data_IF_059678828158
#
_entry.id   IF_059678828158
#
_cell.length_a   1.000
_cell.length_b   1.000
_cell.length_c   1.000
_cell.angle_alpha   90.00
_cell.angle_beta   90.00
_cell.angle_gamma   90.00
#
_symmetry.space_group_name_H-M   'P 1'
#
loop_
_entity.id
_entity.type
_entity.pdbx_description
1 polymer ?
#
# COMPACT_ATOMS: atom_id res chain seq x y z
N UNK A 1 61.62 -36.99 17.11
CA UNK A 1 61.24 -37.64 16.27
C UNK A 1 59.86 -38.55 17.38
N UNK A 2 59.41 -37.96 18.02
CA UNK A 2 58.45 -38.66 18.87
C UNK A 2 57.04 -37.21 18.51
N UNK A 3 56.66 -35.96 17.95
CA UNK A 3 55.56 -35.23 18.27
C UNK A 3 54.76 -35.52 16.94
N UNK A 4 56.00 -35.97 15.77
CA UNK A 4 55.34 -36.10 13.80
C UNK A 4 54.13 -37.11 14.03
N UNK A 5 54.46 -38.63 15.03
CA UNK A 5 53.64 -39.38 14.73
C UNK A 5 52.15 -39.38 15.02
N UNK A 6 52.29 -38.29 16.47
CA UNK A 6 50.28 -38.04 17.27
C UNK A 6 50.21 -37.53 16.39
N UNK A 7 50.56 -35.88 15.53
CA UNK A 7 49.84 -35.37 14.59
C UNK A 7 49.52 -35.91 13.24
N UNK A 8 50.39 -36.99 13.05
CA UNK A 8 49.80 -37.67 11.84
C UNK A 8 48.47 -38.77 12.16
N UNK A 9 48.31 -39.85 13.38
CA UNK A 9 47.49 -40.30 14.23
C UNK A 9 46.13 -39.63 13.97
N UNK A 10 46.08 -37.76 14.70
CA UNK A 10 44.78 -37.31 14.69
C UNK A 10 44.52 -36.43 13.41
N UNK A 11 45.29 -36.33 12.44
CA UNK A 11 45.41 -35.60 11.11
C UNK A 11 44.89 -36.61 10.33
N UNK A 12 44.78 -38.25 10.50
CA UNK A 12 44.60 -39.33 9.79
C UNK A 12 42.93 -39.96 10.30
N UNK A 13 43.20 -39.54 11.67
CA UNK A 13 41.47 -39.47 12.19
C UNK A 13 40.47 -38.55 12.24
N UNK A 14 41.40 -37.10 11.51
CA UNK A 14 40.28 -36.27 11.42
C UNK A 14 40.63 -36.42 10.07
N UNK A 15 41.24 -36.98 9.18
CA UNK A 15 40.79 -37.41 7.56
C UNK A 15 39.46 -38.32 7.63
N UNK A 16 39.57 -39.31 8.64
CA UNK A 16 38.65 -40.65 8.62
C UNK A 16 36.97 -39.77 9.30
N UNK A 17 37.09 -38.44 10.08
CA UNK A 17 35.77 -38.10 10.71
C UNK A 17 35.45 -37.26 9.74
N UNK A 18 36.05 -36.87 8.48
CA UNK A 18 36.06 -35.48 7.12
C UNK A 18 35.52 -36.45 6.15
N UNK A 19 36.19 -37.92 6.06
CA UNK A 19 35.82 -38.57 5.21
C UNK A 19 34.82 -39.74 5.47
N UNK A 20 33.53 -38.77 6.63
CA UNK A 20 32.42 -39.75 6.56
C UNK A 20 32.09 -38.67 5.51
N UNK A 21 31.66 -39.87 4.48
CA UNK A 21 30.73 -39.77 3.32
C UNK A 21 29.62 -39.46 3.26
N UNK A 22 29.16 -37.94 3.43
CA UNK A 22 27.73 -38.08 3.46
C UNK A 22 26.55 -38.26 2.67
N UNK A 23 26.27 -39.38 3.34
CA UNK A 23 25.83 -40.44 2.68
C UNK A 23 24.33 -39.55 2.32
N UNK A 24 23.36 -39.62 1.03
CA UNK A 24 22.36 -39.39 0.53
C UNK A 24 21.01 -39.85 1.69
N UNK A 25 20.46 -38.78 2.20
CA UNK A 25 19.32 -39.36 3.26
C UNK A 25 18.78 -39.92 2.27
N UNK A 26 17.57 -41.14 2.23
CA UNK A 26 16.66 -40.84 1.45
C UNK A 26 15.68 -41.65 2.19
N UNK A 27 14.46 -41.30 2.16
CA UNK A 27 13.03 -41.86 2.64
C UNK A 27 12.71 -42.79 1.80
N UNK A 28 12.87 -43.88 1.90
CA UNK A 28 11.83 -45.12 1.35
C UNK A 28 10.31 -45.56 1.73
N UNK A 29 9.49 -44.95 1.02
CA UNK A 29 8.54 -45.23 1.45
C UNK A 29 7.43 -46.61 0.71
N UNK A 30 7.64 -47.74 1.66
CA UNK A 30 7.17 -49.04 0.73
C UNK A 30 6.30 -49.70 1.56
N UNK A 31 5.93 -51.07 1.10
CA UNK A 31 5.39 -51.91 1.86
C UNK A 31 6.31 -53.10 1.85
N UNK A 32 7.37 -53.14 1.41
CA UNK A 32 8.57 -54.05 1.15
C UNK A 32 9.77 -53.40 1.02
N UNK A 33 11.25 -53.87 1.14
CA UNK A 33 12.54 -53.25 1.22
C UNK A 33 13.20 -54.02 -0.12
N UNK A 34 11.72 -54.89 -0.47
CA UNK A 34 13.16 -55.82 -1.62
C UNK A 34 13.73 -54.87 -2.98
N UNK A 35 13.45 -53.46 -3.24
CA UNK A 35 13.70 -52.79 -3.85
C UNK A 35 14.65 -51.07 -3.79
N UNK A 36 14.80 -51.67 -2.24
CA UNK A 36 15.24 -50.07 -2.15
C UNK A 36 16.71 -50.10 -2.47
N UNK A 37 17.21 -48.82 -3.01
CA UNK A 37 18.42 -48.21 -3.62
C UNK A 37 19.26 -48.44 -2.02
N UNK A 38 19.44 -48.74 -1.42
CA UNK A 38 20.50 -48.86 -0.51
C UNK A 38 20.80 -50.16 -0.51
N UNK A 39 20.45 -51.55 -1.53
CA UNK A 39 20.84 -52.47 -1.82
C UNK A 39 21.93 -52.67 -2.76
N UNK A 40 21.74 -51.58 -3.52
CA UNK A 40 22.42 -51.23 -4.71
C UNK A 40 24.02 -49.77 -4.63
N UNK A 41 23.47 -49.63 -3.69
CA UNK A 41 25.14 -48.96 -2.83
C UNK A 41 26.26 -49.46 -2.43
N UNK A 42 27.13 -48.75 -2.81
CA UNK A 42 28.82 -49.04 -2.34
C UNK A 42 28.75 -48.34 -1.29
N UNK A 43 29.35 -49.15 0.26
CA UNK A 43 30.45 -48.39 1.12
C UNK A 43 29.24 -47.30 1.91
N UNK A 44 28.42 -47.14 2.30
CA UNK A 44 27.82 -45.98 3.06
C UNK A 44 27.00 -44.70 2.35
N UNK A 45 27.38 -45.06 1.52
CA UNK A 45 27.04 -43.41 0.27
C UNK A 45 25.46 -43.34 0.43
N UNK A 46 24.72 -44.10 0.77
CA UNK A 46 22.95 -43.94 0.99
C UNK A 46 22.89 -44.04 2.21
N UNK A 47 22.26 -43.59 2.85
CA UNK A 47 21.48 -44.17 4.15
C UNK A 47 19.83 -44.07 4.11
N UNK A 48 19.02 -44.64 3.59
CA UNK A 48 17.83 -45.43 3.73
C UNK A 48 16.80 -45.86 5.00
N UNK A 49 16.17 -44.61 5.56
CA UNK A 49 14.92 -44.76 6.29
C UNK A 49 13.59 -45.10 5.47
N UNK A 50 13.64 -46.88 5.84
CA UNK A 50 12.57 -47.12 5.40
C UNK A 50 11.02 -47.05 6.37
N UNK A 51 9.67 -46.51 5.93
CA UNK A 51 8.51 -46.27 6.02
C UNK A 51 7.72 -46.83 5.58
N UNK A 52 6.49 -47.35 6.51
CA UNK A 52 5.01 -48.00 5.77
C UNK A 52 4.33 -46.68 6.02
N UNK A 53 4.10 -45.66 6.55
CA UNK A 53 3.60 -44.87 6.69
C UNK A 53 4.50 -43.27 7.11
N UNK A 54 3.76 -42.28 6.56
CA UNK A 54 4.24 -40.98 6.41
C UNK A 54 3.91 -40.38 7.61
N UNK A 55 3.31 -40.86 8.85
CA UNK A 55 2.92 -40.05 9.79
C UNK A 55 4.06 -39.59 11.14
N UNK A 56 4.49 -38.27 11.39
CA UNK A 56 5.33 -37.99 12.08
C UNK A 56 6.50 -37.54 11.46
N UNK A 57 7.05 -37.86 9.88
CA UNK A 57 7.68 -37.68 8.88
C UNK A 57 8.64 -36.29 9.09
N UNK A 58 9.68 -36.09 9.41
CA UNK A 58 10.24 -34.49 8.70
C UNK A 58 11.02 -34.60 7.43
N UNK A 59 9.92 -34.60 6.16
CA UNK A 59 10.44 -34.57 5.09
C UNK A 59 11.95 -33.59 4.70
N UNK A 60 12.48 -32.34 5.55
CA UNK A 60 13.28 -31.56 5.90
C UNK A 60 14.92 -32.64 5.70
N UNK A 61 14.68 -33.49 6.68
CA UNK A 61 15.82 -34.25 7.28
C UNK A 61 16.20 -35.29 6.12
N UNK A 62 15.26 -34.98 4.95
CA UNK A 62 15.48 -36.21 3.48
C UNK A 62 16.14 -35.10 2.87
N UNK A 63 17.38 -35.66 1.46
CA UNK A 63 17.20 -35.52 0.43
C UNK A 63 16.46 -35.76 -0.55
N UNK A 64 15.97 -37.25 -0.50
CA UNK A 64 15.66 -37.91 -1.66
C UNK A 64 14.16 -38.38 -0.70
N UNK A 65 12.64 -38.58 -1.62
CA UNK A 65 12.09 -39.51 -1.42
C UNK A 65 11.66 -40.37 -2.11
N UNK A 66 11.87 -41.39 -2.23
CA UNK A 66 12.06 -42.88 -3.18
C UNK A 66 10.90 -43.57 -2.84
N UNK A 67 9.70 -43.76 -4.41
CA UNK A 67 8.69 -44.67 -3.92
C UNK A 67 8.93 -45.84 -4.94
N UNK A 68 8.45 -46.75 -4.54
CA UNK A 68 9.00 -48.54 -4.99
C UNK A 68 7.06 -48.72 -5.95
N UNK A 69 7.43 -49.45 -6.41
CA UNK A 69 6.62 -50.59 -7.44
C UNK A 69 5.38 -51.05 -5.75
N UNK A 70 6.10 -51.18 -5.04
CA UNK A 70 4.90 -52.14 -3.60
C UNK A 70 4.70 -50.79 -2.78
N UNK A 71 4.40 -49.12 -3.06
CA UNK A 71 4.00 -48.28 -2.66
C UNK A 71 2.52 -48.24 -3.20
N UNK A 72 1.82 -47.43 -2.01
CA UNK A 72 0.21 -47.61 -2.03
C UNK A 72 -0.14 -46.28 -2.03
N UNK A 73 -1.09 -45.23 -3.18
CA UNK A 73 -2.23 -43.78 -2.59
C UNK A 73 -2.16 -44.04 -1.09
N UNK A 74 -2.69 -44.80 -0.75
CA UNK A 74 -3.26 -44.77 0.52
C UNK A 74 -1.90 -44.53 1.69
N UNK A 75 -0.70 -44.74 1.47
CA UNK A 75 0.35 -44.72 2.26
C UNK A 75 0.97 -42.59 2.31
N UNK A 76 0.40 -42.09 0.91
CA UNK A 76 0.41 -40.58 0.68
C UNK A 76 -0.71 -39.96 0.99
N UNK A 77 -1.34 -40.46 0.70
CA UNK A 77 -3.09 -39.92 1.50
C UNK A 77 -2.68 -38.50 3.03
N UNK A 78 -2.95 -37.74 2.68
CA UNK A 78 -3.16 -36.48 3.88
C UNK A 78 -1.80 -36.46 3.88
N UNK A 79 -0.64 -36.26 3.26
CA UNK A 79 0.16 -35.99 3.25
C UNK A 79 1.12 -34.76 1.92
N UNK A 80 0.25 -34.87 1.22
CA UNK A 80 0.49 -34.37 -0.27
C UNK A 80 1.16 -32.67 -0.07
N UNK A 81 0.53 -32.46 0.62
CA UNK A 81 0.46 -30.62 1.10
C UNK A 81 1.66 -30.66 1.79
N UNK A 82 2.40 -31.50 2.67
CA UNK A 82 3.74 -31.40 3.61
C UNK A 82 4.81 -31.87 2.23
N UNK A 83 4.75 -33.23 1.82
CA UNK A 83 5.15 -33.19 0.47
C UNK A 83 5.87 -32.04 -0.62
N UNK A 84 4.66 -31.86 -0.75
CA UNK A 84 5.07 -30.47 -1.72
C UNK A 84 5.61 -29.12 -1.29
N UNK A 85 5.52 -28.92 0.40
CA UNK A 85 6.13 -27.81 0.84
C UNK A 85 7.24 -28.19 0.75
N UNK A 86 7.43 -29.32 1.30
CA UNK A 86 8.83 -29.72 1.51
C UNK A 86 9.63 -29.41 -0.11
N UNK A 87 9.10 -30.30 -1.35
CA UNK A 87 9.99 -29.90 -2.20
C UNK A 87 9.95 -28.75 -2.86
N UNK A 88 8.70 -27.48 -2.19
CA UNK A 88 8.64 -26.15 -2.51
C UNK A 88 9.63 -25.46 -2.24
N UNK A 89 10.20 -25.63 -0.70
CA UNK A 89 11.65 -25.49 -0.29
C UNK A 89 12.99 -25.76 -0.21
N UNK A 90 12.70 -26.92 -1.68
CA UNK A 90 14.18 -26.99 -2.28
C UNK A 90 14.91 -28.02 -1.14
N UNK A 91 14.27 -28.87 -0.19
CA UNK A 91 14.84 -29.23 0.66
C UNK A 91 14.45 -30.85 0.33
N UNK A 92 14.02 -31.29 -0.48
CA UNK A 92 13.96 -32.72 -0.53
C UNK A 92 13.63 -32.64 -2.16
N UNK A 93 13.94 -33.99 -3.11
CA UNK A 93 13.63 -34.42 -4.23
C UNK A 93 12.99 -35.66 -4.52
N UNK A 94 12.28 -36.10 -5.15
CA UNK A 94 11.72 -37.09 -5.60
C UNK A 94 12.18 -38.43 -6.80
N UNK A 95 11.78 -39.87 -6.48
CA UNK A 95 12.15 -40.86 -7.15
C UNK A 95 10.98 -41.13 -7.26
N UNK A 96 10.74 -42.01 -8.28
CA UNK A 96 9.40 -42.66 -8.72
C UNK A 96 10.16 -44.13 -9.47
N UNK A 97 10.05 -45.27 -8.36
CA UNK A 97 10.30 -46.52 -9.62
C UNK A 97 8.59 -47.27 -9.35
N UNK A 98 8.56 -47.14 -10.50
CA UNK A 98 7.46 -48.61 -11.03
C UNK A 98 6.18 -48.33 -9.97
N UNK A 99 6.21 -46.81 -9.77
CA UNK A 99 5.22 -46.31 -8.99
C UNK A 99 3.20 -46.15 -9.51
N UNK A 100 2.28 -46.46 -9.14
CA UNK A 100 1.01 -46.00 -8.99
C UNK A 100 0.72 -44.55 -9.39
N UNK A 101 -0.02 -44.74 -10.94
CA UNK A 101 -0.12 -43.13 -11.18
C UNK A 101 -1.04 -42.14 -10.16
N UNK A 102 -1.89 -42.86 -9.43
CA UNK A 102 -2.83 -42.44 -8.40
C UNK A 102 -1.62 -41.55 -7.13
N UNK A 103 -0.84 -42.06 -6.80
CA UNK A 103 0.21 -41.27 -5.57
C UNK A 103 1.04 -40.28 -6.43
N UNK A 104 1.28 -39.94 -8.15
CA UNK A 104 1.66 -38.99 -8.84
C UNK A 104 0.36 -37.62 -8.95
N UNK A 105 -0.84 -38.44 -9.43
CA UNK A 105 -2.03 -37.49 -9.40
C UNK A 105 -1.91 -36.64 -8.10
N UNK A 106 -2.04 -37.86 -7.10
CA UNK A 106 -2.20 -36.67 -5.39
C UNK A 106 -1.56 -35.86 -5.47
N UNK A 107 -0.02 -36.29 -5.35
CA UNK A 107 0.94 -35.44 -4.83
C UNK A 107 1.34 -34.03 -5.54
N UNK A 108 1.17 -34.01 -6.78
CA UNK A 108 1.41 -33.58 -7.56
C UNK A 108 -0.14 -31.94 -8.70
N UNK A 109 -1.32 -33.09 -8.13
CA UNK A 109 -2.32 -32.25 -8.60
C UNK A 109 -2.52 -32.33 -10.33
N UNK A 110 -1.41 -33.25 -10.42
CA UNK A 110 -1.17 -33.61 -12.49
C UNK A 110 -2.22 -34.67 -12.74
N UNK A 111 -2.79 -34.12 -14.14
CA UNK A 111 -3.54 -35.54 -14.67
C UNK A 111 -3.03 -36.25 -15.57
N UNK A 112 -2.10 -37.20 -15.04
CA UNK A 112 -1.32 -37.93 -16.20
C UNK A 112 -2.38 -39.04 -16.84
N UNK A 113 -2.59 -38.91 -17.84
CA UNK A 113 -3.69 -39.28 -19.20
C UNK A 113 -2.81 -40.38 -19.78
N UNK A 114 -2.99 -42.09 -19.19
CA UNK A 114 -2.51 -42.77 -20.06
C UNK A 114 -2.68 -42.76 -21.20
N UNK A 115 -1.50 -42.50 -22.33
CA UNK A 115 -1.97 -42.36 -23.71
C UNK A 115 -2.52 -43.84 -24.22
N UNK A 116 -3.55 -43.53 -24.69
CA UNK A 116 -3.90 -45.01 -25.46
C UNK A 116 -2.87 -44.92 -26.65
N UNK A 117 -2.47 -46.20 -26.86
CA UNK A 117 -2.55 -46.56 -28.02
C UNK A 117 -2.59 -46.05 -29.53
N UNK A 118 -2.02 -44.67 -30.43
CA UNK A 118 -2.49 -44.65 -31.74
C UNK A 118 -3.00 -43.56 -31.64
N UNK A 119 -2.83 -42.45 -30.64
CA UNK A 119 -3.25 -40.95 -30.75
C UNK A 119 -2.07 -39.81 -30.95
N UNK A 120 -1.84 -38.87 -32.15
CA UNK A 120 -0.60 -38.21 -32.47
C UNK A 120 -0.38 -37.37 -31.97
N UNK A 121 0.77 -36.79 -30.93
CA UNK A 121 0.84 -35.82 -30.13
C UNK A 121 2.77 -36.08 -30.43
N UNK A 122 2.95 -35.39 -31.66
CA UNK A 122 4.36 -35.38 -32.19
C UNK A 122 5.62 -34.53 -31.23
N UNK A 123 6.58 -35.24 -30.91
CA UNK A 123 7.75 -34.46 -30.82
C UNK A 123 8.28 -35.54 -31.31
N UNK A 124 9.50 -35.21 -32.28
CA UNK A 124 9.93 -36.15 -33.40
C UNK A 124 11.61 -35.96 -32.77
N UNK A 125 11.94 -37.13 -31.98
CA UNK A 125 13.39 -38.01 -32.68
C UNK A 125 13.14 -39.51 -32.79
N UNK A 126 13.53 -39.75 -33.79
CA UNK A 126 13.19 -41.37 -34.16
C UNK A 126 13.37 -42.53 -33.12
N UNK A 127 12.79 -43.25 -33.20
CA UNK A 127 12.40 -44.47 -33.03
C UNK A 127 12.21 -45.00 -31.82
N UNK A 128 10.78 -44.69 -31.22
CA UNK A 128 10.44 -45.85 -30.39
C UNK A 128 9.10 -45.27 -29.51
N UNK A 129 7.53 -45.65 -30.03
CA UNK A 129 6.41 -44.74 -28.84
C UNK A 129 6.97 -45.03 -27.65
N UNK A 130 7.34 -43.93 -26.71
CA UNK A 130 6.72 -43.72 -25.49
C UNK A 130 5.65 -43.12 -25.02
N UNK A 131 4.84 -42.97 -23.84
CA UNK A 131 3.61 -42.40 -23.62
C UNK A 131 4.05 -40.51 -22.99
N UNK A 132 3.34 -39.79 -24.24
CA UNK A 132 4.02 -38.06 -23.44
C UNK A 132 3.31 -37.66 -22.31
N UNK A 133 3.45 -37.30 -21.31
CA UNK A 133 2.15 -36.99 -20.30
C UNK A 133 2.58 -35.31 -20.52
N UNK A 134 0.77 -34.76 -20.50
CA UNK A 134 0.65 -33.61 -20.73
C UNK A 134 -0.16 -33.51 -19.35
N UNK A 135 0.06 -32.15 -18.83
CA UNK A 135 0.10 -32.01 -17.59
C UNK A 135 -0.85 -30.54 -17.63
N UNK A 136 -2.38 -30.44 -18.21
CA UNK A 136 -3.27 -29.35 -17.95
C UNK A 136 -3.12 -28.79 -16.51
N UNK A 137 -1.83 -27.84 -16.28
CA UNK A 137 -1.86 -26.78 -14.92
C UNK A 137 -0.86 -26.11 -14.62
N UNK A 138 -0.27 -26.07 -16.10
CA UNK A 138 1.17 -25.54 -15.99
C UNK A 138 1.06 -24.16 -16.53
N UNK A 139 0.47 -22.64 -15.83
CA UNK A 139 0.71 -21.49 -16.45
C UNK A 139 1.98 -20.83 -16.02
N UNK A 140 2.62 -20.24 -16.89
CA UNK A 140 3.72 -19.35 -17.45
C UNK A 140 4.97 -20.96 -17.96
N UNK A 141 4.59 -21.61 -19.14
CA UNK A 141 5.57 -21.70 -19.70
C UNK A 141 6.63 -22.95 -19.39
N UNK A 142 6.28 -23.27 -18.30
CA UNK A 142 7.16 -24.55 -17.74
C UNK A 142 7.13 -25.61 -19.12
N UNK A 143 8.19 -25.57 -20.04
CA UNK A 143 7.89 -26.70 -21.04
C UNK A 143 8.64 -28.24 -20.83
N UNK A 144 7.67 -29.20 -20.45
CA UNK A 144 8.61 -30.54 -20.68
C UNK A 144 9.27 -31.15 -21.60
N UNK A 145 10.62 -30.86 -20.81
CA UNK A 145 11.47 -30.62 -22.24
C UNK A 145 12.12 -32.73 -21.81
N UNK A 146 11.50 -33.39 -22.85
CA UNK A 146 11.47 -34.85 -22.62
C UNK A 146 13.37 -35.05 -22.94
N UNK A 147 14.69 -34.94 -22.29
CA UNK A 147 15.58 -35.27 -22.26
C UNK A 147 15.82 -36.80 -22.73
N UNK A 148 15.01 -36.98 -24.12
CA UNK A 148 15.75 -38.40 -24.88
C UNK A 148 16.89 -37.86 -25.84
N UNK A 149 17.87 -38.42 -25.19
CA UNK A 149 18.55 -39.13 -26.63
C UNK A 149 19.74 -40.20 -26.06
N UNK A 150 19.06 -41.41 -25.70
CA UNK A 150 19.25 -42.66 -25.46
C UNK A 150 19.44 -43.47 -26.78
N UNK A 151 20.78 -43.50 -27.35
CA UNK A 151 21.40 -44.59 -28.57
C UNK A 151 20.60 -45.80 -27.95
N UNK A 152 20.04 -46.39 -28.71
CA UNK A 152 19.14 -47.79 -28.23
C UNK A 152 20.36 -49.29 -28.06
N UNK A 153 21.92 -48.88 -28.16
CA UNK A 153 23.13 -49.45 -27.46
C UNK A 153 22.93 -48.84 -25.75
N UNK A 154 22.77 -48.11 -25.46
CA UNK A 154 23.09 -47.60 -23.83
C UNK A 154 22.35 -47.00 -23.19
N UNK A 155 21.23 -47.87 -22.42
CA UNK A 155 20.64 -47.46 -21.41
C UNK A 155 20.92 -47.02 -20.11
N UNK A 156 21.76 -46.39 -20.48
CA UNK A 156 22.68 -45.64 -18.95
C UNK A 156 23.40 -44.07 -19.30
N UNK A 157 22.81 -43.14 -18.17
CA UNK A 157 23.29 -41.64 -17.98
C UNK A 157 24.80 -41.87 -17.98
N UNK A 158 25.64 -41.99 -19.00
CA UNK A 158 27.00 -42.11 -18.86
C UNK A 158 27.24 -40.54 -18.40
N UNK A 159 28.32 -40.57 -17.17
CA UNK A 159 29.14 -39.39 -16.74
C UNK A 159 29.36 -38.23 -17.88
N UNK A 160 29.90 -38.20 -18.56
CA UNK A 160 30.10 -37.71 -19.50
C UNK A 160 28.91 -36.61 -20.14
N UNK A 161 28.07 -36.80 -20.26
CA UNK A 161 26.80 -35.88 -21.00
C UNK A 161 26.21 -34.92 -19.88
N UNK A 162 26.56 -34.89 -18.63
CA UNK A 162 26.08 -33.94 -17.52
C UNK A 162 26.13 -32.89 -16.79
N UNK A 163 27.84 -32.56 -17.18
CA UNK A 163 28.65 -32.17 -16.00
C UNK A 163 28.39 -30.65 -15.38
N UNK A 164 27.64 -30.00 -16.36
CA UNK A 164 28.05 -28.36 -15.48
C UNK A 164 26.89 -27.85 -14.67
N UNK A 165 25.76 -28.45 -14.53
CA UNK A 165 24.51 -28.00 -14.43
C UNK A 165 24.48 -28.68 -12.66
N UNK A 166 24.53 -29.65 -12.18
CA UNK A 166 24.36 -30.32 -10.88
C UNK A 166 25.66 -30.02 -10.14
N UNK A 167 25.40 -30.20 -8.83
CA UNK A 167 26.00 -30.30 -7.65
C UNK A 167 26.68 -31.52 -7.00
N UNK A 168 26.10 -32.85 -7.41
CA UNK A 168 26.06 -33.76 -6.82
C UNK A 168 25.71 -35.10 -7.99
N UNK A 169 26.56 -35.90 -7.93
CA UNK A 169 26.16 -37.38 -8.87
C UNK A 169 26.41 -38.16 -8.02
N UNK A 170 25.49 -39.50 -8.02
CA UNK A 170 25.82 -40.84 -7.36
C UNK A 170 25.90 -41.56 -8.65
N UNK A 171 26.82 -42.89 -8.44
CA UNK A 171 26.59 -44.07 -9.66
C UNK A 171 26.66 -45.10 -8.88
N UNK A 172 25.18 -46.29 -9.04
CA UNK A 172 25.86 -47.62 -8.28
C UNK A 172 26.33 -48.77 -8.92
N UNK A 173 26.35 -49.70 -8.68
CA UNK A 173 27.24 -50.94 -9.05
C UNK A 173 26.51 -51.23 -10.40
N UNK A 174 25.11 -51.13 -11.02
CA UNK A 174 25.01 -51.37 -11.91
C UNK A 174 24.78 -50.02 -12.85
N UNK A 175 26.07 -49.01 -12.83
CA UNK A 175 25.96 -48.12 -13.24
C UNK A 175 25.05 -47.28 -13.55
N UNK A 176 23.82 -47.29 -13.33
CA UNK A 176 22.83 -46.08 -12.88
C UNK A 176 23.07 -44.74 -12.68
N UNK A 177 23.34 -44.05 -12.85
CA UNK A 177 23.66 -42.40 -12.41
C UNK A 177 22.66 -41.38 -11.84
N UNK A 178 22.31 -41.47 -10.74
CA UNK A 178 21.74 -40.27 -9.76
C UNK A 178 22.04 -38.59 -9.62
N UNK A 179 21.60 -37.78 -9.93
CA UNK A 179 21.79 -36.70 -10.37
C UNK A 179 21.42 -35.92 -9.48
N UNK A 180 22.03 -34.58 -8.38
CA UNK A 180 21.08 -34.39 -6.99
C UNK A 180 22.25 -32.52 -7.12
N UNK A 181 20.76 -31.61 -7.16
CA UNK A 181 21.11 -30.35 -6.96
C UNK A 181 21.98 -29.60 -8.02
N UNK A 182 21.86 -28.59 -8.17
CA UNK A 182 22.34 -27.50 -9.11
C UNK A 182 21.98 -26.42 -9.18
N UNK A 183 22.58 -25.40 -9.62
CA UNK A 183 22.81 -23.86 -9.25
C UNK A 183 21.32 -23.21 -9.46
N UNK A 184 20.40 -23.51 -10.24
CA UNK A 184 18.67 -22.70 -9.93
C UNK A 184 18.46 -23.31 -9.33
N UNK A 185 18.26 -22.26 -7.91
CA UNK A 185 17.72 -22.84 -6.62
C UNK A 185 16.03 -22.62 -6.67
N UNK A 186 15.77 -23.74 -7.39
CA UNK A 186 14.34 -24.16 -7.56
C UNK A 186 14.11 -25.65 -7.35
N UNK A 187 14.25 -26.39 -6.16
CA UNK A 187 13.82 -28.04 -6.31
C UNK A 187 13.12 -28.53 -7.26
N UNK A 188 13.46 -29.42 -8.40
CA UNK A 188 14.11 -30.35 -8.10
C UNK A 188 14.49 -31.39 -7.71
N UNK A 189 13.35 -32.74 -8.56
CA UNK A 189 14.02 -33.37 -9.59
C UNK A 189 13.21 -34.82 -9.85
N UNK A 190 13.09 -35.05 -11.02
CA UNK A 190 12.27 -36.64 -11.53
C UNK A 190 13.08 -37.54 -12.27
N UNK A 191 12.78 -38.69 -11.74
CA UNK A 191 14.14 -39.48 -12.43
C UNK A 191 12.92 -41.21 -12.71
N UNK A 192 12.24 -41.81 -13.73
CA UNK A 192 11.73 -42.59 -13.52
C UNK A 192 13.05 -44.24 -13.61
N UNK A 193 13.77 -44.96 -12.91
CA UNK A 193 13.94 -45.70 -13.24
C UNK A 193 13.72 -46.76 -14.52
N UNK A 194 14.57 -47.13 -15.26
CA UNK A 194 15.24 -47.78 -16.44
C UNK A 194 15.56 -49.43 -15.24
N UNK A 195 14.92 -49.74 -14.81
CA UNK A 195 15.00 -51.35 -14.46
C UNK A 195 15.44 -52.00 -16.11
N UNK A 196 17.21 -51.96 -16.29
CA UNK A 196 17.44 -53.08 -17.01
C UNK A 196 17.31 -54.34 -15.98
N UNK A 197 17.01 -55.51 -16.99
CA UNK A 197 17.14 -56.69 -15.90
C UNK A 197 15.66 -57.13 -15.30
N UNK A 198 14.23 -57.20 -16.18
CA UNK A 198 13.66 -58.47 -16.52
C UNK A 198 12.95 -59.20 -17.88
N UNK A 199 13.24 -60.35 -17.69
CA UNK A 199 13.41 -60.99 -19.68
C UNK A 199 12.03 -61.23 -20.18
N UNK A 200 10.94 -60.70 -19.66
CA UNK A 200 9.45 -60.48 -20.24
C UNK A 200 8.19 -59.77 -19.48
N UNK A 201 7.84 -58.77 -19.76
CA UNK A 201 7.61 -57.81 -19.33
C UNK A 201 5.86 -58.72 -19.28
N UNK A 202 4.95 -58.53 -18.35
CA UNK A 202 3.70 -59.26 -17.87
C UNK A 202 2.72 -58.07 -18.83
N UNK A 203 1.33 -58.75 -19.09
CA UNK A 203 0.43 -57.94 -19.77
C UNK A 203 0.08 -56.55 -19.06
N UNK A 204 0.27 -56.97 -17.58
CA UNK A 204 -0.27 -55.82 -16.70
C UNK A 204 0.78 -54.97 -17.02
N UNK A 205 2.04 -54.95 -17.06
CA UNK A 205 2.79 -53.79 -17.00
C UNK A 205 2.99 -53.28 -18.03
N UNK A 206 1.72 -52.90 -18.98
CA UNK A 206 1.53 -51.69 -19.68
C UNK A 206 1.44 -50.02 -19.38
N UNK A 207 0.92 -50.21 -18.00
CA UNK A 207 0.75 -48.95 -17.75
C UNK A 207 1.70 -48.08 -17.02
N UNK A 208 2.73 -48.77 -16.80
CA UNK A 208 4.54 -48.07 -16.44
C UNK A 208 4.79 -47.02 -16.84
N UNK A 209 4.90 -45.86 -16.38
CA UNK A 209 5.94 -44.91 -17.02
C UNK A 209 7.46 -45.10 -17.11
N UNK A 210 7.97 -45.77 -18.10
CA UNK A 210 9.61 -45.82 -18.21
C UNK A 210 10.79 -44.52 -18.49
N UNK A 211 10.26 -43.37 -18.27
CA UNK A 211 11.10 -41.94 -18.68
C UNK A 211 11.03 -41.34 -18.16
N UNK A 212 12.72 -40.98 -17.24
CA UNK A 212 12.98 -39.67 -16.26
C UNK A 212 11.67 -38.14 -16.94
N UNK A 213 11.17 -37.78 -16.26
CA UNK A 213 10.25 -36.65 -16.35
C UNK A 213 10.50 -35.28 -15.77
N UNK A 214 11.88 -34.38 -16.06
CA UNK A 214 12.23 -33.05 -15.56
C UNK A 214 11.00 -31.93 -15.25
N UNK A 215 10.12 -32.13 -14.07
CA UNK A 215 9.31 -31.03 -13.68
C UNK A 215 9.89 -29.70 -12.93
N UNK A 216 9.49 -28.69 -13.50
CA UNK A 216 9.87 -27.48 -12.38
C UNK A 216 8.37 -27.07 -12.12
N UNK A 217 8.25 -27.55 -10.59
CA UNK A 217 6.80 -26.76 -10.05
C UNK A 217 7.24 -25.11 -10.34
N UNK A 218 5.72 -24.32 -10.66
CA UNK A 218 6.02 -22.79 -10.15
C UNK A 218 5.58 -22.42 -8.50
N UNK A 219 6.42 -21.32 -8.01
CA UNK A 219 6.42 -21.33 -6.62
C UNK A 219 4.99 -21.34 -6.24
N UNK A 220 4.59 -21.29 -5.01
CA UNK A 220 3.04 -21.58 -4.90
C UNK A 220 2.42 -20.24 -5.01
N UNK A 221 1.46 -19.99 -5.08
CA UNK A 221 1.03 -18.98 -5.31
C UNK A 221 0.26 -17.59 -4.40
N UNK A 222 1.51 -16.71 -3.71
CA UNK A 222 1.12 -16.06 -2.33
C UNK A 222 1.05 -15.10 -3.14
N UNK A 223 -0.32 -14.33 -2.33
CA UNK A 223 -0.65 -13.07 -2.34
C UNK A 223 -0.10 -12.12 -1.73
N UNK A 224 0.39 -11.22 -1.67
CA UNK A 224 0.81 -9.98 -0.70
C UNK A 224 0.24 -8.49 -0.84
N UNK A 225 -0.06 -7.83 0.20
CA UNK A 225 -0.68 -6.60 0.27
C UNK A 225 0.09 -5.52 -0.07
N UNK A 226 0.03 -4.71 -0.61
CA UNK A 226 1.30 -3.36 -0.51
C UNK A 226 0.08 -1.88 -0.80
N UNK A 227 -0.07 -1.26 0.65
CA UNK A 227 -1.32 -0.22 0.89
C UNK A 227 -0.77 1.06 0.90
N UNK A 228 -1.24 2.43 0.52
CA UNK A 228 -0.26 4.03 0.77
C UNK A 228 -1.03 4.15 1.83
N UNK A 229 -0.02 5.07 2.54
CA UNK A 229 -0.96 6.41 3.64
C UNK A 229 -1.42 7.31 2.24
N UNK A 230 -2.36 8.67 2.73
CA UNK A 230 -2.97 9.69 2.04
C UNK A 230 -2.42 11.40 2.87
N UNK A 231 -1.79 11.79 2.50
CA UNK A 231 -2.63 12.97 2.84
C UNK A 231 -2.96 14.40 1.53
N UNK A 232 -3.83 14.78 2.50
CA UNK A 232 -4.42 16.26 1.64
C UNK A 232 -3.59 17.32 1.59
N UNK A 233 -2.85 17.42 2.09
CA UNK A 233 -2.31 18.74 2.68
C UNK A 233 -2.58 19.68 3.39
N UNK A 234 -2.30 21.01 2.71
CA UNK A 234 -3.26 22.45 3.33
C UNK A 234 -4.63 22.27 2.73
N UNK A 235 -5.68 22.44 3.27
CA UNK A 235 -7.09 22.84 3.04
C UNK A 235 -7.88 23.44 3.77
N UNK A 236 -7.98 24.59 2.34
CA UNK A 236 -8.89 25.57 3.35
C UNK A 236 -9.92 25.40 4.17
N UNK A 237 -10.15 26.18 5.27
CA UNK A 237 -11.17 25.69 6.38
C UNK A 237 -12.87 26.18 5.58
N UNK A 238 -13.45 25.17 5.48
CA UNK A 238 -14.80 25.35 4.55
C UNK A 238 -14.66 24.91 3.13
N UNK A 239 -13.64 24.58 2.66
CA UNK A 239 -13.12 24.22 1.13
C UNK A 239 -13.00 22.07 1.06
N UNK A 240 -13.20 21.39 0.67
CA UNK A 240 -13.02 20.44 0.73
C UNK A 240 -11.58 19.79 -0.46
N UNK A 241 -11.30 18.58 0.58
CA UNK A 241 -10.12 18.36 -0.89
C UNK A 241 -10.11 16.97 -1.26
N UNK A 242 -9.99 16.20 -1.94
CA UNK A 242 -9.83 14.60 -2.39
C UNK A 242 -8.67 13.92 -2.73
N UNK A 243 -8.23 12.94 -1.87
CA UNK A 243 -7.08 12.14 -2.19
C UNK A 243 -7.40 10.34 -2.40
N UNK A 244 -6.57 9.83 -2.79
CA UNK A 244 -6.74 8.20 -2.84
C UNK A 244 -6.10 7.18 -2.14
N UNK A 245 -6.43 6.13 -1.39
CA UNK A 245 -5.78 5.33 -1.40
C UNK A 245 -5.39 3.98 -2.35
N UNK A 246 -4.19 3.94 -2.36
CA UNK A 246 -4.29 2.55 -3.18
C UNK A 246 -3.46 1.41 -2.49
N UNK A 247 -4.12 0.63 -2.67
CA UNK A 247 -4.23 -1.50 -2.98
C UNK A 247 -3.84 -1.85 -4.03
N UNK A 248 -2.22 -2.28 -3.77
CA UNK A 248 -2.15 -3.61 -5.04
C UNK A 248 -1.24 -4.84 -4.51
N UNK A 249 -1.54 -6.19 -5.38
CA UNK A 249 -1.35 -7.24 -5.23
C UNK A 249 0.36 -7.17 -5.52
N UNK A 250 1.45 -7.42 -4.39
CA UNK A 250 2.77 -7.55 -5.11
C UNK A 250 3.28 -8.92 -4.32
N UNK A 251 2.45 -9.99 -4.65
CA UNK A 251 2.96 -11.19 -4.62
C UNK A 251 3.39 -11.86 -5.67
N UNK A 252 3.79 -13.31 -5.51
CA UNK A 252 4.02 -14.14 -6.80
C UNK A 252 3.37 -14.00 -7.59
N UNK A 253 3.90 -14.63 -8.91
CA UNK A 253 3.25 -14.60 -10.44
C UNK A 253 1.93 -15.76 -10.10
N UNK A 254 0.70 -15.48 -10.81
CA UNK A 254 -0.52 -16.12 -10.03
C UNK A 254 -1.34 -15.70 -8.96
N UNK A 255 -0.66 -15.24 -8.13
CA UNK A 255 -1.22 -15.13 -6.94
C UNK A 255 -2.98 -13.81 -7.12
N UNK A 256 -3.60 -14.64 -6.16
CA UNK A 256 -4.73 -13.34 -6.26
C UNK A 256 -5.05 -13.01 -4.89
N UNK A 257 -4.92 -11.70 -4.83
CA UNK A 257 -5.76 -11.08 -3.35
C UNK A 257 -6.72 -10.37 -3.70
N UNK A 258 -7.78 -10.66 -2.55
CA UNK A 258 -9.18 -10.41 -2.72
C UNK A 258 -9.43 -9.77 -1.10
N UNK A 259 -10.24 -8.62 -1.19
CA UNK A 259 -9.95 -7.52 0.33
C UNK A 259 -11.49 -6.72 0.00
N UNK A 260 -11.16 -5.73 1.19
CA UNK A 260 -11.90 -4.16 1.19
C UNK A 260 -10.74 -3.27 1.33
N UNK A 261 -11.33 -2.12 1.21
CA UNK A 261 -10.53 -0.73 1.51
C UNK A 261 -11.84 -0.32 2.30
N UNK A 262 -11.84 0.19 3.57
CA UNK A 262 -12.53 0.39 5.14
C UNK A 262 -13.20 1.87 4.59
N UNK A 263 -14.30 2.30 5.15
CA UNK A 263 -14.58 3.55 5.01
C UNK A 263 -13.59 4.60 6.50
N UNK A 264 -13.48 5.31 6.18
CA UNK A 264 -12.90 6.48 7.44
C UNK A 264 -13.33 6.66 8.37
N UNK A 265 -13.00 6.25 9.93
CA UNK A 265 -13.83 7.00 11.20
C UNK A 265 -13.21 8.86 11.78
N UNK A 266 -14.42 9.12 11.64
CA UNK A 266 -13.96 10.89 11.60
C UNK A 266 -15.34 11.56 10.95
N UNK A 267 -15.49 12.76 11.52
CA UNK A 267 -16.73 13.56 10.72
C UNK A 267 -16.09 14.69 9.54
N UNK A 268 -14.54 14.77 9.39
CA UNK A 268 -13.88 15.33 8.35
C UNK A 268 -13.27 14.47 7.34
N UNK A 269 -13.18 13.27 7.69
CA UNK A 269 -12.68 12.25 6.21
C UNK A 269 -13.92 11.65 5.52
N UNK A 270 -14.47 11.64 4.67
CA UNK A 270 -15.65 10.62 3.73
C UNK A 270 -15.25 9.96 2.80
N UNK A 271 -15.78 8.62 2.28
CA UNK A 271 -15.12 8.04 1.44
C UNK A 271 -16.31 8.72 0.35
N UNK A 272 -15.66 8.48 -1.08
CA UNK A 272 -16.75 9.36 -2.04
C UNK A 272 -16.86 8.76 -2.55
N UNK A 273 -15.48 7.70 -3.30
CA UNK A 273 -16.15 6.80 -4.69
C UNK A 273 -14.72 5.66 -4.82
N UNK A 274 -14.81 4.55 -5.88
CA UNK A 274 -13.89 3.65 -6.06
C UNK A 274 -14.22 2.53 -5.28
N UNK A 275 -13.29 1.85 -5.28
CA UNK A 275 -13.33 0.03 -4.86
C UNK A 275 -13.66 0.55 -3.44
N UNK A 276 -14.60 -0.86 -3.23
CA UNK A 276 -15.12 -0.77 -1.56
C UNK A 276 -14.35 -2.15 -1.38
N UNK A 277 -14.28 -2.98 -2.40
CA UNK A 277 -14.18 -4.61 -2.07
C UNK A 277 -13.13 -5.06 -3.60
N UNK A 278 -12.50 -5.87 -3.48
CA UNK A 278 -11.19 -5.74 -4.43
C UNK A 278 -10.97 -7.44 -4.83
N UNK A 279 -10.31 -7.60 -6.33
CA UNK A 279 -10.01 -8.87 -6.71
C UNK A 279 -8.26 -8.43 -7.30
N UNK A 280 -7.74 -8.82 -6.79
CA UNK A 280 -6.34 -8.21 -7.95
C UNK A 280 -5.13 -9.36 -8.39
N UNK A 281 -5.59 -9.35 -9.16
CA UNK A 281 -3.98 -10.42 -10.20
C UNK A 281 -2.77 -9.81 -9.59
N UNK A 282 -1.99 -10.75 -9.77
CA UNK A 282 -0.32 -9.89 -9.70
C UNK A 282 0.15 -8.33 -10.29
N UNK A 283 0.67 -7.43 -9.40
CA UNK A 283 0.50 -6.17 -10.10
C UNK A 283 -0.79 -5.61 -10.01
N UNK A 284 -1.55 -6.01 -10.33
CA UNK A 284 -3.20 -5.00 -10.09
C UNK A 284 -3.21 -4.38 -9.12
N UNK A 285 -4.07 -3.22 -9.43
CA UNK A 285 -4.23 -2.26 -8.35
C UNK A 285 -5.74 -1.79 -7.94
N UNK A 286 -6.38 -1.95 -7.00
CA UNK A 286 -7.75 -0.85 -6.11
C UNK A 286 -7.48 0.38 -5.62
N UNK A 287 -8.21 1.24 -6.05
CA UNK A 287 -8.23 2.68 -5.66
C UNK A 287 -9.46 2.94 -4.67
N UNK A 288 -9.37 3.61 -3.58
CA UNK A 288 -10.60 4.49 -3.24
C UNK A 288 -10.19 5.82 -3.13
N UNK A 289 -10.97 7.11 -3.17
CA UNK A 289 -11.10 8.01 -2.90
C UNK A 289 -11.91 8.72 -1.90
N UNK A 290 -10.93 9.39 -0.83
CA UNK A 290 -11.58 10.30 0.12
C UNK A 290 -11.57 11.85 -0.10
N UNK A 291 -12.66 12.42 0.62
CA UNK A 291 -12.75 13.47 0.82
C UNK A 291 -12.23 14.17 2.23
N UNK A 292 -11.33 15.36 2.18
CA UNK A 292 -10.96 15.72 3.43
C UNK A 292 -11.78 17.23 3.94
N UNK A 293 -12.61 17.93 4.59
CA UNK A 293 -13.65 18.95 4.98
C UNK A 293 -13.10 19.63 6.25
N UNK A 294 -12.31 20.04 5.89
CA UNK A 294 -11.71 20.85 7.73
C UNK A 294 -13.01 21.46 8.08
N UNK A 295 -13.24 21.40 8.99
CA UNK A 295 -14.18 22.55 10.11
C UNK A 295 -13.30 23.40 10.84
N UNK A 296 -12.22 23.46 11.03
CA UNK A 296 -11.14 24.37 12.23
C UNK A 296 -9.68 24.44 11.62
N UNK A 297 -8.64 25.66 11.71
CA UNK A 297 -7.60 25.59 11.52
C UNK A 297 -6.71 23.82 12.79
N UNK A 298 -5.80 23.35 12.26
CA UNK A 298 -5.09 22.21 12.38
C UNK A 298 -4.93 21.24 11.61
N UNK A 299 -3.57 20.30 12.61
CA UNK A 299 -3.68 18.73 11.70
C UNK A 299 -4.74 18.17 12.32
N UNK A 300 -5.50 17.28 11.08
CA UNK A 300 -6.28 16.05 11.57
C UNK A 300 -5.92 14.85 10.83
N UNK A 301 -6.29 14.08 11.50
CA UNK A 301 -5.67 12.58 10.94
C UNK A 301 -6.61 11.37 11.36
N UNK A 302 -7.06 10.55 10.50
CA UNK A 302 -7.58 9.23 10.82
C UNK A 302 -7.38 8.27 10.41
N UNK A 303 -7.65 6.97 10.51
CA UNK A 303 -7.19 5.60 10.30
C UNK A 303 -8.31 4.78 9.25
N UNK A 304 -7.88 3.89 8.29
CA UNK A 304 -8.96 3.10 7.92
C UNK A 304 -8.29 1.66 7.76
N UNK A 305 -9.12 1.04 7.90
CA UNK A 305 -8.72 -0.96 7.41
C UNK A 305 -8.80 -0.96 6.18
N UNK A 306 -7.49 -1.66 5.77
CA UNK A 306 -7.75 -2.70 4.70
C UNK A 306 -7.35 -4.15 4.78
N UNK A 307 -8.59 -4.65 4.96
CA UNK A 307 -8.51 -6.37 5.22
C UNK A 307 -8.44 -7.28 3.90
N UNK A 308 -7.64 -7.90 3.77
CA UNK A 308 -7.49 -9.13 2.76
C UNK A 308 -6.98 -10.44 3.00
N UNK A 309 -7.30 -11.18 2.11
CA UNK A 309 -6.76 -12.76 2.37
C UNK A 309 -5.44 -12.66 2.07
N UNK A 310 -4.53 -11.52 2.65
CA UNK A 310 -3.05 -11.94 2.68
C UNK A 310 -2.79 -11.13 3.95
N UNK A 311 -3.74 -10.99 5.11
CA UNK A 311 -3.68 -10.21 6.30
C UNK A 311 -4.36 -8.96 6.08
N UNK A 312 -4.85 -8.28 7.46
CA UNK A 312 -5.43 -7.15 7.69
C UNK A 312 -4.33 -6.01 7.91
N UNK A 313 -4.74 -4.45 7.54
CA UNK A 313 -3.84 -3.41 7.82
C UNK A 313 -4.54 -2.39 7.94
N UNK A 314 -3.61 -1.15 8.36
CA UNK A 314 -4.49 0.13 8.67
C UNK A 314 -3.57 1.13 7.79
N UNK A 315 -4.29 2.14 7.46
CA UNK A 315 -3.80 3.32 6.88
C UNK A 315 -4.30 4.75 7.23
N UNK A 316 -3.02 5.84 7.30
CA UNK A 316 -3.30 7.14 7.67
C UNK A 316 -4.14 7.70 6.60
N UNK A 317 -5.23 8.20 6.78
CA UNK A 317 -5.35 9.74 6.11
C UNK A 317 -5.36 11.32 6.87
N UNK A 318 -4.07 11.63 6.39
CA UNK A 318 -3.75 13.18 7.08
C UNK A 318 -4.08 14.78 6.31
N UNK A 319 -4.35 15.77 6.62
CA UNK A 319 -5.03 16.72 6.19
C UNK A 319 -4.37 17.87 7.65
N UNK A 320 -4.06 18.97 6.57
CA UNK A 320 -4.47 20.35 7.47
C UNK A 320 -5.12 21.44 7.15
N UNK A 321 -6.05 21.70 7.94
CA UNK A 321 -6.66 22.81 7.86
C UNK A 321 -6.44 24.19 8.08
N UNK A 322 -6.18 24.71 6.91
CA UNK A 322 -5.52 26.28 7.53
C UNK A 322 -6.45 27.36 6.66
N UNK A 323 -6.67 28.59 7.65
CA UNK A 323 -7.67 29.75 7.29
C UNK A 323 -7.19 31.33 7.49
N UNK A 324 -7.46 32.20 6.66
CA UNK A 324 -7.01 33.66 7.43
C UNK A 324 -7.75 33.69 8.72
N UNK A 325 -7.67 35.00 9.60
CA UNK A 325 -7.66 34.90 10.79
C UNK A 325 -8.25 36.47 10.31
N UNK A 326 -9.34 37.13 10.56
CA UNK A 326 -9.78 37.99 10.57
C UNK A 326 -9.51 39.20 11.86
N UNK A 327 -8.53 39.93 11.54
CA UNK A 327 -8.38 41.09 13.00
C UNK A 327 -9.08 42.34 12.81
N UNK A 328 -9.48 43.11 13.82
CA UNK A 328 -9.31 44.93 13.79
C UNK A 328 -8.69 45.74 15.00
N UNK A 329 -8.43 46.81 14.54
CA UNK A 329 -8.09 47.61 15.71
C UNK A 329 -9.00 47.98 16.94
N UNK A 330 -10.16 47.79 16.31
CA UNK A 330 -11.34 47.95 16.78
C UNK A 330 -12.36 46.37 17.03
N UNK A 331 -12.67 46.07 18.65
CA UNK A 331 -13.23 44.33 18.92
C UNK A 331 -14.76 45.02 17.92
N UNK A 332 -14.81 43.37 17.40
CA UNK A 332 -16.30 43.75 16.93
C UNK A 332 -17.40 43.48 17.41
N UNK A 333 -18.13 44.19 17.16
CA UNK A 333 -19.52 44.51 18.05
C UNK A 333 -19.41 45.65 18.82
N UNK A 334 -18.38 46.56 19.05
CA UNK A 334 -18.05 47.32 19.53
C UNK A 334 -18.31 48.59 19.05
N UNK A 335 -18.32 49.80 19.83
CA UNK A 335 -18.32 51.24 19.28
C UNK A 335 -17.13 51.96 19.02
N UNK A 336 -17.04 52.73 17.36
CA UNK A 336 -16.38 53.35 17.28
C UNK A 336 -17.19 55.01 17.41
N UNK A 337 -16.12 55.55 18.29
CA UNK A 337 -16.89 56.88 19.04
C UNK A 337 -16.08 57.81 18.00
N UNK A 338 -17.02 58.52 17.29
CA UNK A 338 -16.60 60.18 16.99
C UNK A 338 -16.28 61.10 17.61
N UNK A 339 -17.28 61.51 18.34
CA UNK A 339 -17.36 62.07 20.28
C UNK A 339 -18.19 63.11 19.18
N UNK A 340 -17.69 64.34 19.74
CA UNK A 340 -18.17 65.84 19.74
C UNK A 340 -18.20 66.12 18.19
N UNK A 341 -19.01 66.22 17.21
CA UNK A 341 -18.81 66.42 15.99
C UNK A 341 -19.10 67.84 15.48
N UNK A 342 -18.61 68.83 15.10
CA UNK A 342 -19.17 69.96 14.31
C UNK A 342 -19.33 69.89 12.88
N UNK A 343 -18.78 69.16 11.96
CA UNK A 343 -18.69 69.33 10.76
C UNK A 343 -17.97 67.91 10.23
N UNK A 344 -17.62 67.42 9.73
CA UNK A 344 -16.73 66.26 9.75
C UNK A 344 -15.45 65.69 10.77
N UNK A 345 -15.68 64.27 10.76
CA UNK A 345 -14.56 63.82 11.95
C UNK A 345 -14.29 62.29 10.98
N UNK A 346 -13.01 61.77 11.17
CA UNK A 346 -12.65 60.39 10.39
C UNK A 346 -12.17 59.84 11.60
N UNK A 347 -12.31 58.18 11.22
CA UNK A 347 -11.76 57.17 12.60
C UNK A 347 -11.16 56.13 11.57
N UNK A 348 -10.01 55.94 12.18
CA UNK A 348 -9.52 54.73 11.32
C UNK A 348 -9.53 53.80 11.59
N UNK A 349 -10.37 52.37 11.01
CA UNK A 349 -9.84 50.88 11.29
C UNK A 349 -9.37 49.93 10.32
N UNK A 350 -8.44 50.02 11.27
CA UNK A 350 -7.31 48.69 10.94
C UNK A 350 -7.93 47.23 10.73
N UNK A 351 -8.04 46.91 9.47
CA UNK A 351 -8.26 45.57 8.96
C UNK A 351 -6.96 44.60 8.64
N UNK A 352 -6.56 43.49 9.78
CA UNK A 352 -5.71 42.68 9.33
C UNK A 352 -5.74 41.18 9.57
N UNK A 353 -5.49 40.84 8.13
CA UNK A 353 -5.20 38.84 8.21
C UNK A 353 -3.65 38.98 9.12
N UNK A 354 -4.53 38.18 10.44
CA UNK A 354 -4.09 37.91 11.44
C UNK A 354 -2.98 36.38 11.07
N UNK A 355 -3.36 35.07 10.28
CA UNK A 355 -3.33 34.26 10.15
C UNK A 355 -2.12 33.51 10.67
N UNK A 356 -1.87 32.71 11.55
CA UNK A 356 -0.83 31.76 12.29
C UNK A 356 -0.19 30.82 11.26
N UNK A 357 -0.50 30.47 10.20
CA UNK A 357 -0.35 29.74 8.88
C UNK A 357 0.81 30.16 8.20
N UNK A 358 1.64 29.23 7.58
CA UNK A 358 2.29 30.04 6.80
C UNK A 358 1.84 30.60 4.96
N UNK A 359 2.14 31.31 5.12
CA UNK A 359 1.59 32.28 3.45
C UNK A 359 1.51 31.16 2.25
N UNK A 360 0.10 30.69 1.94
CA UNK A 360 -0.45 29.68 1.19
C UNK A 360 -1.06 30.23 0.22
N UNK A 361 -1.04 31.68 0.28
CA UNK A 361 -1.63 32.16 -0.96
C UNK A 361 -2.70 32.03 -0.83
N UNK A 362 -4.35 31.58 -1.79
CA UNK A 362 -5.19 31.68 -1.20
C UNK A 362 -6.12 30.58 -0.84
N UNK A 363 -5.30 29.84 -0.01
CA UNK A 363 -5.86 28.90 1.28
C UNK A 363 -5.90 29.96 2.12
N UNK A 364 -4.76 30.94 2.57
CA UNK A 364 -4.64 31.93 3.92
C UNK A 364 -5.04 33.18 3.54
N UNK A 365 -5.16 33.53 2.39
CA UNK A 365 -5.40 34.80 1.79
C UNK A 365 -7.00 35.34 2.17
N UNK A 366 -7.35 36.62 3.20
CA UNK A 366 -8.52 36.80 3.45
C UNK A 366 -8.85 37.82 2.56
N UNK A 367 -10.27 37.91 1.84
CA UNK A 367 -10.69 38.94 1.06
C UNK A 367 -11.87 39.66 1.64
N UNK A 368 -11.59 40.95 1.72
CA UNK A 368 -13.34 41.51 1.99
C UNK A 368 -14.09 41.93 0.91
N UNK A 369 -15.17 40.94 1.48
CA UNK A 369 -16.17 40.76 0.15
C UNK A 369 -17.19 42.25 -0.07
N UNK A 370 -17.27 42.63 1.00
CA UNK A 370 -18.47 43.59 0.82
C UNK A 370 -18.24 44.65 2.03
N UNK A 371 -18.69 45.92 2.43
CA UNK A 371 -19.42 46.91 3.13
C UNK A 371 -20.25 47.30 3.20
N UNK A 372 -20.72 47.56 4.34
CA UNK A 372 -22.10 48.73 3.63
C UNK A 372 -22.27 49.30 5.65
N UNK A 373 -22.81 50.27 5.36
CA UNK A 373 -23.06 51.09 6.42
C UNK A 373 -24.93 51.21 6.56
N UNK A 374 -25.28 50.92 7.67
CA UNK A 374 -27.10 50.48 7.85
C UNK A 374 -27.43 51.11 8.76
N UNK A 375 -28.70 51.59 8.96
CA UNK A 375 -29.31 52.37 10.63
C UNK A 375 -30.22 52.90 10.19
N UNK A 376 -30.63 54.10 10.93
CA UNK A 376 -31.52 54.92 11.33
C UNK A 376 -30.49 56.48 10.74
N UNK A 377 -29.32 56.33 11.15
CA UNK A 377 -28.80 57.79 10.68
C UNK A 377 -27.21 57.17 9.84
N UNK A 378 -27.20 56.49 9.00
CA UNK A 378 -26.58 56.14 8.02
C UNK A 378 -25.80 56.66 7.44
N UNK A 379 -26.89 57.68 6.71
CA UNK A 379 -26.18 58.57 5.42
C UNK A 379 -25.29 59.84 6.09
N UNK A 380 -24.86 60.07 7.61
CA UNK A 380 -24.19 60.49 8.12
C UNK A 380 -22.48 60.29 7.90
N UNK A 381 -22.40 58.12 8.14
CA UNK A 381 -21.51 58.06 7.90
C UNK A 381 -21.41 57.56 6.43
N UNK A 382 -19.71 57.42 5.94
CA UNK A 382 -19.34 56.73 4.80
C UNK A 382 -17.87 56.40 4.83
N UNK A 383 -18.01 56.14 4.06
CA UNK A 383 -16.49 54.34 3.91
C UNK A 383 -15.94 54.69 2.43
N UNK A 384 -14.37 55.37 3.34
CA UNK A 384 -13.55 55.67 2.16
C UNK A 384 -12.49 54.33 2.11
N UNK A 385 -11.72 54.11 1.25
CA UNK A 385 -10.63 53.13 1.18
C UNK A 385 -10.79 51.59 1.46
N UNK A 386 -12.55 51.19 1.06
CA UNK A 386 -13.05 49.87 0.81
C UNK A 386 -12.67 49.46 -0.69
N UNK A 387 -12.88 48.94 -1.68
CA UNK A 387 -12.72 48.52 -2.50
C UNK A 387 -13.29 46.80 -2.41
N UNK A 388 -14.15 46.28 -2.96
CA UNK A 388 -15.41 44.91 -2.83
C UNK A 388 -13.94 43.97 -3.39
N UNK A 389 -13.81 42.86 -3.15
CA UNK A 389 -12.72 41.73 -3.39
C UNK A 389 -11.55 42.13 -2.57
N UNK A 390 -10.98 43.33 -2.51
CA UNK A 390 -9.85 43.47 -1.79
C UNK A 390 -8.98 42.69 -0.77
N UNK A 391 -8.10 42.32 -0.85
CA UNK A 391 -7.22 40.69 -0.78
C UNK A 391 -6.12 41.19 0.58
N UNK A 392 -6.40 40.79 1.53
CA UNK A 392 -5.20 40.91 2.44
C UNK A 392 -4.46 39.60 2.77
N UNK A 393 -3.23 39.30 2.23
CA UNK A 393 -2.22 38.17 2.64
C UNK A 393 -1.92 37.90 3.79
N UNK A 394 -1.07 37.24 4.56
CA UNK A 394 -0.21 37.08 5.97
C UNK A 394 0.23 38.17 6.13
N UNK A 395 -0.43 38.84 7.35
CA UNK A 395 -0.04 40.16 8.20
C UNK A 395 0.06 41.33 7.15
N UNK A 396 -0.49 41.44 6.19
CA UNK A 396 -1.41 42.63 5.50
C UNK A 396 -2.47 43.40 6.35
N UNK A 397 -2.46 44.25 6.70
CA UNK A 397 -3.09 45.63 7.06
C UNK A 397 -3.96 46.41 5.98
N UNK A 398 -4.74 46.79 6.42
CA UNK A 398 -5.69 47.61 5.33
C UNK A 398 -6.47 48.99 6.25
N UNK A 399 -6.00 50.17 6.52
CA UNK A 399 -6.63 51.18 7.14
C UNK A 399 -7.90 51.46 6.24
N UNK A 400 -8.80 50.94 6.66
CA UNK A 400 -10.71 51.15 6.31
C UNK A 400 -11.03 52.97 7.18
N UNK A 401 -11.14 54.09 6.53
CA UNK A 401 -11.54 55.78 6.71
C UNK A 401 -12.89 54.99 7.04
N UNK A 402 -13.39 55.53 7.97
CA UNK A 402 -14.73 55.73 8.58
C UNK A 402 -15.33 57.35 8.52
N UNK A 403 -15.73 58.16 7.63
CA UNK A 403 -15.66 59.78 7.87
C UNK A 403 -17.80 59.67 8.37
N UNK A 404 -17.30 60.50 9.20
CA UNK A 404 -19.15 61.27 9.68
C UNK A 404 -18.65 62.66 9.04
N UNK A 405 -20.40 62.83 8.43
CA UNK A 405 -20.35 64.48 7.94
C UNK A 405 -21.92 65.05 8.82
N UNK A 406 -21.74 65.90 9.60
CA UNK A 406 -23.18 66.43 9.53
C UNK A 406 -23.09 67.29 8.57
N UNK A 407 -24.34 67.01 8.19
CA UNK A 407 -25.12 68.10 6.85
C UNK A 407 -25.88 69.06 7.99
N UNK A 408 -25.74 70.56 7.82
CA UNK A 408 -26.71 71.69 8.81
C UNK A 408 -27.90 71.22 8.15
N UNK A 409 -28.98 70.47 9.03
CA UNK A 409 -30.60 70.26 8.77
C UNK A 409 -30.71 71.10 9.78
N UNK A 410 -30.87 72.51 10.26
CA UNK A 410 -31.77 72.94 10.56
C UNK A 410 -31.37 73.51 12.46
N UNK A 411 -32.24 73.92 13.13
CA UNK A 411 -31.89 74.48 14.63
C UNK A 411 -31.74 72.72 15.56
N UNK A 412 -32.48 71.56 15.07
CA UNK A 412 -33.11 70.91 15.92
C UNK A 412 -32.06 69.52 15.83
N UNK A 413 -31.02 69.77 15.70
CA UNK A 413 -29.67 68.46 14.61
C UNK A 413 -28.78 68.37 16.18
N UNK A 414 -28.56 69.77 16.63
CA UNK A 414 -27.60 69.55 17.45
C UNK A 414 -27.61 68.87 19.04
N UNK A 415 -26.71 68.58 19.53
CA UNK A 415 -26.61 67.45 20.89
C UNK A 415 -27.35 66.41 20.17
N UNK A 416 -27.67 65.40 19.30
CA UNK A 416 -28.08 64.42 18.73
C UNK A 416 -27.07 63.62 18.43
N UNK A 417 -27.42 62.21 19.55
CA UNK A 417 -26.83 60.75 19.01
C UNK A 417 -27.12 60.36 17.81
N UNK A 418 -25.77 60.57 16.85
CA UNK A 418 -26.02 60.12 15.49
C UNK A 418 -26.09 58.28 15.49
N UNK A 419 -26.23 57.52 15.23
CA UNK A 419 -26.09 55.68 15.02
C UNK A 419 -26.19 54.89 13.63
N UNK A 420 -24.98 54.26 13.36
CA UNK A 420 -24.84 53.08 12.29
C UNK A 420 -24.42 52.29 12.53
N UNK A 421 -24.69 51.30 11.64
CA UNK A 421 -23.58 50.00 11.75
C UNK A 421 -22.94 49.76 10.60
N UNK A 422 -21.73 49.84 10.49
CA UNK A 422 -21.08 49.17 10.02
C UNK A 422 -21.13 47.34 9.87
N UNK A 423 -20.83 46.99 8.67
CA UNK A 423 -21.09 45.65 8.49
C UNK A 423 -19.86 45.36 7.55
N UNK A 424 -18.78 44.10 7.51
CA UNK A 424 -18.12 44.22 6.60
C UNK A 424 -17.65 42.48 6.76
N UNK A 425 -18.42 41.73 5.83
CA UNK A 425 -18.22 40.71 4.59
C UNK A 425 -17.01 40.36 4.26
N UNK A 426 -16.60 39.19 5.10
CA UNK A 426 -15.38 38.38 4.06
C UNK A 426 -15.38 37.14 3.69
N UNK A 427 -14.32 36.27 3.71
CA UNK A 427 -14.42 35.00 2.61
C UNK A 427 -13.52 34.00 3.90
N UNK A 428 -13.60 34.19 4.82
CA UNK A 428 -13.36 33.22 6.06
C UNK A 428 -14.06 32.64 6.42
N UNK A 429 -13.69 31.30 6.24
CA UNK A 429 -14.58 29.98 6.85
C UNK A 429 -15.31 29.55 5.83
N UNK A 430 -15.04 30.25 4.34
CA UNK A 430 -15.73 30.02 3.53
C UNK A 430 -14.27 29.63 1.86
N UNK A 431 -14.38 29.01 0.92
CA UNK A 431 -13.73 28.61 -0.40
C UNK A 431 -13.29 30.50 -0.48
N UNK A 432 -12.07 30.78 -1.21
CA UNK A 432 -11.62 32.54 -1.77
C UNK A 432 -12.39 32.47 -2.40
N UNK A 433 -12.70 34.43 -2.15
CA UNK A 433 -13.41 34.77 -2.58
C UNK A 433 -14.78 34.92 -2.47
N UNK A 434 -15.01 33.45 -1.93
CA UNK A 434 -17.02 33.65 -1.63
C UNK A 434 -17.58 34.27 -0.39
N UNK A 435 -18.41 34.93 -0.56
CA UNK A 435 -19.34 35.19 0.82
C UNK A 435 -18.99 34.60 1.72
N UNK A 436 -18.44 34.83 3.57
CA UNK A 436 -18.25 34.15 4.22
C UNK A 436 -18.70 34.34 5.54
N UNK A 437 -17.85 34.71 6.86
CA UNK A 437 -18.24 35.41 8.09
C UNK A 437 -18.57 37.04 7.84
N UNK A 438 -19.57 37.90 8.38
CA UNK A 438 -19.68 38.73 8.62
C UNK A 438 -19.31 39.39 9.93
N UNK A 439 -18.65 40.71 10.18
CA UNK A 439 -18.10 41.93 11.37
C UNK A 439 -18.76 42.80 11.57
N UNK A 440 -19.14 43.20 12.75
CA UNK A 440 -20.25 44.41 12.50
C UNK A 440 -19.75 45.24 13.33
N UNK A 441 -19.96 46.58 13.71
CA UNK A 441 -19.24 47.95 14.01
C UNK A 441 -20.10 48.57 14.00
N UNK A 442 -20.58 49.15 15.95
CA UNK A 442 -21.83 50.33 16.25
C UNK A 442 -20.84 51.41 16.12
N UNK A 443 -21.27 52.48 15.16
CA UNK A 443 -20.82 53.78 14.95
C UNK A 443 -21.57 54.90 15.50
N UNK A 444 -20.89 55.60 16.44
CA UNK A 444 -21.78 56.86 17.06
C UNK A 444 -20.80 58.19 16.64
N UNK A 445 -21.61 59.36 16.68
CA UNK A 445 -20.78 60.58 17.11
C UNK A 445 -21.92 61.37 17.25
N UNK A 446 -21.85 62.72 18.04
CA UNK A 446 -22.56 63.47 18.67
C UNK A 446 -22.63 65.05 18.20
N UNK A 447 -23.97 65.36 17.43
CA UNK A 447 -23.71 66.89 16.41
C UNK A 447 -23.38 67.81 17.49
N UNK A 448 -22.22 68.69 17.50
CA UNK A 448 -22.50 70.02 17.78
C UNK A 448 -22.10 71.07 16.85
N UNK A 449 -22.71 72.62 17.47
CA UNK A 449 -22.50 73.78 16.05
C UNK A 449 -21.40 73.27 15.39
N UNK A 450 -21.12 74.04 14.28
CA UNK A 450 -19.51 74.18 14.14
C UNK A 450 -19.19 75.37 14.88
N UNK A 451 -17.95 75.28 14.93
CA UNK A 451 -16.86 76.52 16.05
C UNK A 451 -17.06 77.39 15.39
N UNK A 452 -17.66 78.44 13.93
CA UNK A 452 -17.49 79.30 14.18
C UNK A 452 -19.20 79.91 13.68
N UNK A 453 -20.11 79.01 13.89
CA UNK A 453 -21.17 79.37 14.35
C UNK A 453 -21.60 79.73 16.28
N UNK A 454 -20.47 79.26 16.53
CA UNK A 454 -20.32 79.27 18.41
C UNK A 454 -19.64 80.72 18.61
N UNK A 455 -18.26 80.82 17.59
CA UNK A 455 -18.08 82.28 17.62
C UNK A 455 -18.57 83.21 17.25
N UNK A 456 -19.47 83.25 16.46
CA UNK A 456 -20.77 84.30 16.15
C UNK A 456 -21.44 84.67 17.39
N UNK A 457 -21.76 83.63 17.58
CA UNK A 457 -22.97 83.75 18.97
C UNK A 457 -22.00 84.31 20.33
N UNK A 458 -20.87 83.87 20.24
CA UNK A 458 -20.24 84.68 21.31
C UNK A 458 -19.97 86.35 21.15
N UNK A 459 -19.59 86.60 19.90
CA UNK A 459 -19.24 87.76 19.46
C UNK A 459 -20.52 88.70 19.78
N UNK A 460 -21.67 87.90 18.93
CA UNK A 460 -23.23 88.72 19.55
C UNK A 460 -23.29 88.92 21.04
N UNK A 461 -23.00 88.25 21.51
CA UNK A 461 -23.31 88.43 22.81
C UNK A 461 -22.47 89.43 23.52
N UNK A 462 -21.31 88.94 23.14
CA UNK A 462 -20.30 90.45 23.76
C UNK A 462 -20.99 91.67 23.37
N UNK A 463 -21.43 92.17 22.22
CA UNK A 463 -21.88 93.24 21.32
C UNK A 463 -23.17 93.84 22.22
N UNK A 464 -24.15 92.59 22.45
CA UNK A 464 -24.98 92.78 23.70
C UNK A 464 -24.75 93.38 24.36
N UNK A 465 -23.98 93.07 25.23
CA UNK A 465 -23.82 93.36 26.72
C UNK A 465 -22.88 94.59 26.50
N UNK A 466 -22.00 95.35 25.64
CA UNK A 466 -21.52 96.39 25.13
C UNK A 466 -23.13 97.30 24.83
N UNK A 467 -23.65 96.97 24.40
CA UNK A 467 -24.84 98.01 23.70
C UNK A 467 -25.52 98.25 25.03
N UNK A 468 -25.93 97.52 25.71
CA UNK A 468 -26.31 97.54 27.17
C UNK A 468 -25.55 98.62 28.08
N UNK A 469 -24.57 98.53 28.28
CA UNK A 469 -23.63 99.44 29.20
C UNK A 469 -24.14 101.28 28.62
N UNK A 470 -23.95 101.35 27.67
CA UNK A 470 -23.90 102.56 26.52
C UNK A 470 -25.50 103.32 27.02
N UNK A 471 -26.05 102.61 27.19
CA UNK A 471 -27.65 102.88 27.94
C UNK A 471 -28.11 103.34 29.21
N UNK A 472 -26.87 103.22 30.41
CA UNK A 472 -27.47 102.98 32.20
C UNK A 472 -26.56 104.44 31.95
#
# INVERSE_FOLDING_TARGET
MRYSKIYFTLLLAAFFLCCNAYGVSVLHVSTSNSHSPTKAAVGGDIVATYVTSLSGVNFSAYDVIYVDEHSTAAMFSGYESAIRSAMNSGYVGFVAEYCPVEIMNNIFGMSLVSATAGSTLTVTSAGSTHPIITGSGLSNGAAMTNAANLDGSKRSFTSASVSASYTRIITDNNSNVYAFGGAYGLGRFFILGNEAMESTPNQNEKNLIHNAIMYTMAPDASASLSASNTNFGNVRVGTSANATVTVTNTGTAGSTLTGTIGAAAGSEFSPVSGTQSFTLGQNQNAQRTYTYTPNARGADSTTISVNSSAGNTTRTLSGTGVSPVFNSSVAVGSTVDFGEVGYIANQSIAIQNLTTDTDLGNLTNMSLMAASITGPDASYFSLENFTPGMVLTKNQLENLLVSFMHNYGGRDDYGVVRTATLTITTDVGTAFGSMGSTYSFNLQATTIPEPSTILMFGIIAIAGLWLNKKTA
#
